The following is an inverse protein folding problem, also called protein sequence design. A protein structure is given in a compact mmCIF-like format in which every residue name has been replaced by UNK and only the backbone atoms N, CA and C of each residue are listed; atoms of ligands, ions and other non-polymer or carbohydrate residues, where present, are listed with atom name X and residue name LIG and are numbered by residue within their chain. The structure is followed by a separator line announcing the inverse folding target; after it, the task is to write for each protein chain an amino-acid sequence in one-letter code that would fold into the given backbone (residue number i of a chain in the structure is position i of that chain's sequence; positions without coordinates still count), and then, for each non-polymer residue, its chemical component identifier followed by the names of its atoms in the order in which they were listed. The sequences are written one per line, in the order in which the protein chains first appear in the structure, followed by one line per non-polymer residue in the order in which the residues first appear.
data_IF_214218697295
#
_entry.id   IF_214218697295
#
_cell.length_a   1.000
_cell.length_b   1.000
_cell.length_c   1.000
_cell.angle_alpha   90.00
_cell.angle_beta   90.00
_cell.angle_gamma   90.00
#
_symmetry.space_group_name_H-M   'P 1'
#
loop_
_entity.id
_entity.type
_entity.pdbx_description
1 polymer ?
#
# COMPACT_ATOMS: atom_id res chain seq x y z
N UNK A 1 -48.29 -16.85 -2.89
CA UNK A 1 -47.74 -16.55 -3.52
C UNK A 1 -46.21 -15.42 -3.04
N UNK A 2 -47.16 -13.94 -2.31
CA UNK A 2 -46.45 -12.66 -1.81
C UNK A 2 -45.70 -13.46 -0.68
N UNK A 3 -46.26 -14.13 0.02
CA UNK A 3 -45.69 -14.97 1.13
C UNK A 3 -44.24 -15.71 0.92
N UNK A 4 -44.29 -16.22 -0.37
CA UNK A 4 -42.66 -16.97 -0.27
C UNK A 4 -41.69 -16.17 -0.82
N UNK A 5 -42.25 -15.21 -1.21
CA UNK A 5 -41.46 -13.81 -1.84
C UNK A 5 -41.10 -13.34 -0.76
N UNK A 6 -41.75 -12.93 0.21
CA UNK A 6 -41.15 -12.02 1.16
C UNK A 6 -40.39 -12.72 2.40
N UNK A 7 -40.50 -13.90 2.57
CA UNK A 7 -39.84 -14.95 3.20
C UNK A 7 -38.08 -15.22 2.59
N UNK A 8 -37.88 -15.19 1.03
CA UNK A 8 -36.80 -14.96 0.56
C UNK A 8 -35.94 -13.95 0.78
N UNK A 9 -37.15 -12.91 0.49
CA UNK A 9 -36.52 -11.38 0.77
C UNK A 9 -35.76 -10.99 2.10
N UNK A 10 -36.30 -11.81 3.24
CA UNK A 10 -35.73 -11.63 4.74
C UNK A 10 -34.69 -12.32 4.63
N UNK A 11 -34.86 -13.38 4.24
CA UNK A 11 -33.48 -14.16 4.17
C UNK A 11 -32.29 -13.53 3.57
N UNK A 12 -32.68 -13.08 2.59
CA UNK A 12 -31.21 -12.51 1.89
C UNK A 12 -31.29 -11.36 2.01
N UNK A 13 -31.98 -10.54 3.10
CA UNK A 13 -31.56 -9.16 3.47
C UNK A 13 -30.30 -8.98 4.19
N UNK A 14 -29.90 -10.04 4.85
CA UNK A 14 -28.77 -9.73 5.86
C UNK A 14 -27.46 -10.69 4.73
N UNK A 15 -27.68 -10.58 3.89
CA UNK A 15 -26.43 -11.06 2.80
C UNK A 15 -25.93 -10.11 2.06
N UNK A 16 -24.52 -10.18 1.72
CA UNK A 16 -24.03 -9.14 0.70
C UNK A 16 -24.84 -9.06 -0.67
N UNK A 17 -24.80 -8.17 -1.53
CA UNK A 17 -25.37 -8.02 -2.81
C UNK A 17 -24.39 -8.27 -4.50
N UNK A 18 -24.38 -9.72 -4.25
CA UNK A 18 -23.75 -10.43 -5.18
C UNK A 18 -24.40 -10.81 -6.09
N UNK A 19 -24.11 -10.81 -7.44
CA UNK A 19 -24.66 -11.47 -8.81
C UNK A 19 -25.01 -13.21 -8.80
N UNK A 20 -24.50 -13.98 -7.90
CA UNK A 20 -24.52 -15.38 -7.59
C UNK A 20 -25.88 -15.66 -6.90
N UNK A 21 -25.48 -14.41 -5.69
CA UNK A 21 -26.70 -14.67 -4.62
C UNK A 21 -27.65 -14.06 -5.41
N UNK A 22 -27.85 -13.10 -5.89
CA UNK A 22 -29.07 -12.89 -6.68
C UNK A 22 -29.74 -13.97 -7.35
N UNK A 23 -28.94 -14.48 -8.91
CA UNK A 23 -29.24 -15.93 -9.04
C UNK A 23 -29.70 -16.87 -8.49
N UNK A 24 -29.13 -17.31 -7.09
CA UNK A 24 -29.30 -18.38 -6.03
C UNK A 24 -31.08 -17.99 -5.73
N UNK A 25 -30.97 -16.53 -5.27
CA UNK A 25 -32.48 -16.35 -4.69
C UNK A 25 -33.58 -16.71 -5.75
N UNK A 26 -33.14 -16.23 -7.35
CA UNK A 26 -34.27 -16.25 -8.30
C UNK A 26 -34.70 -17.88 -8.36
N UNK A 27 -33.61 -18.74 -8.12
CA UNK A 27 -33.61 -20.12 -8.54
C UNK A 27 -34.47 -21.13 -7.67
N UNK A 28 -33.78 -20.51 -6.30
CA UNK A 28 -35.06 -20.72 -5.10
C UNK A 28 -36.20 -20.51 -5.23
N UNK A 29 -36.80 -19.08 -5.48
CA UNK A 29 -37.59 -18.40 -5.99
C UNK A 29 -38.79 -19.64 -6.75
N UNK A 30 -38.19 -20.03 -7.87
CA UNK A 30 -38.83 -20.88 -9.23
C UNK A 30 -39.43 -21.77 -8.59
N UNK A 31 -37.93 -22.65 -7.97
CA UNK A 31 -38.30 -23.98 -7.08
C UNK A 31 -39.35 -24.41 -5.96
N UNK A 32 -39.94 -23.24 -5.21
CA UNK A 32 -40.59 -22.74 -4.17
C UNK A 32 -42.14 -22.57 -4.82
N UNK A 33 -41.95 -22.01 -5.97
CA UNK A 33 -43.42 -21.57 -6.77
C UNK A 33 -43.79 -22.82 -7.47
N UNK A 34 -42.91 -23.58 -8.07
CA UNK A 34 -43.66 -24.62 -8.44
C UNK A 34 -43.65 -25.83 -7.65
N UNK A 35 -43.24 -26.16 -6.41
CA UNK A 35 -43.73 -26.71 -5.47
C UNK A 35 -45.25 -26.36 -4.67
N UNK A 36 -45.50 -25.21 -4.82
CA UNK A 36 -46.69 -24.16 -4.42
C UNK A 36 -47.74 -24.72 -5.00
N UNK A 37 -47.13 -24.65 -6.37
CA UNK A 37 -48.51 -24.81 -7.46
C UNK A 37 -48.62 -26.45 -7.58
N UNK A 38 -47.70 -27.45 -7.45
CA UNK A 38 -48.23 -28.57 -7.52
C UNK A 38 -48.93 -28.73 -6.37
N UNK A 39 -48.52 -28.30 -4.93
CA UNK A 39 -49.28 -28.70 -4.05
C UNK A 39 -51.11 -28.16 -3.64
N UNK A 40 -51.15 -27.14 -4.38
CA UNK A 40 -52.72 -26.35 -4.82
C UNK A 40 -52.97 -27.39 -6.01
N UNK A 41 -52.46 -28.07 -6.75
CA UNK A 41 -53.34 -28.88 -7.68
C UNK A 41 -53.24 -30.38 -6.96
N UNK A 42 -53.30 -30.22 -5.65
CA UNK A 42 -53.42 -31.72 -5.05
C UNK A 42 -54.69 -30.58 -4.17
N UNK A 43 -54.91 -29.95 -4.09
CA UNK A 43 -56.21 -29.18 -3.58
C UNK A 43 -55.86 -28.79 -1.89
N UNK A 44 -54.62 -28.87 -1.49
CA UNK A 44 -54.44 -28.40 -0.22
C UNK A 44 -54.60 -27.09 -0.09
N UNK A 45 -54.84 -26.39 1.17
CA UNK A 45 -54.62 -24.94 1.33
C UNK A 45 -54.08 -24.18 1.11
N UNK A 46 -54.37 -22.70 0.65
CA UNK A 46 -53.19 -22.49 0.29
C UNK A 46 -52.03 -21.83 2.16
N UNK A 47 -52.56 -21.81 3.08
CA UNK A 47 -51.37 -21.77 4.34
C UNK A 47 -50.91 -23.08 4.79
N UNK A 48 -51.55 -24.05 4.17
CA UNK A 48 -50.81 -25.47 4.49
C UNK A 48 -50.10 -25.95 3.51
N UNK A 49 -50.07 -25.38 1.90
CA UNK A 49 -49.10 -25.16 1.06
C UNK A 49 -47.83 -24.78 1.28
N UNK A 50 -47.97 -23.38 1.74
CA UNK A 50 -47.25 -22.52 2.05
C UNK A 50 -46.34 -23.25 3.17
N UNK A 51 -46.73 -23.42 4.32
CA UNK A 51 -45.60 -24.24 5.63
C UNK A 51 -45.00 -25.53 4.84
N UNK A 52 -45.45 -26.16 4.04
CA UNK A 52 -44.77 -26.83 3.70
C UNK A 52 -43.95 -26.64 2.41
N UNK A 53 -43.79 -25.84 1.79
CA UNK A 53 -43.23 -25.45 0.77
C UNK A 53 -41.57 -24.92 1.68
N UNK A 54 -41.99 -23.89 2.60
CA UNK A 54 -41.32 -23.70 3.81
C UNK A 54 -40.00 -25.02 4.14
N UNK A 55 -40.96 -25.80 5.11
CA UNK A 55 -40.19 -26.61 5.75
C UNK A 55 -39.70 -27.77 4.60
N UNK A 56 -39.77 -27.62 3.42
CA UNK A 56 -39.15 -28.82 2.38
C UNK A 56 -38.06 -27.82 2.12
N UNK A 57 -37.98 -26.85 1.67
CA UNK A 57 -36.54 -26.03 1.51
C UNK A 57 -35.58 -25.66 2.28
N UNK A 58 -36.21 -25.70 4.04
CA UNK A 58 -35.24 -26.02 5.26
C UNK A 58 -34.32 -24.93 5.14
N UNK A 59 -33.55 -25.27 5.57
CA UNK A 59 -32.78 -24.82 6.41
C UNK A 59 -31.78 -24.04 4.96
N UNK A 60 -32.12 -23.10 4.43
CA UNK A 60 -31.27 -21.93 3.73
C UNK A 60 -30.07 -21.80 3.51
N UNK A 61 -29.39 -21.57 5.27
CA UNK A 61 -28.67 -21.37 5.57
C UNK A 61 -27.46 -22.76 5.25
N UNK A 62 -27.89 -23.93 5.09
CA UNK A 62 -26.98 -25.21 4.63
C UNK A 62 -26.82 -25.32 3.21
N UNK A 63 -28.13 -24.74 2.51
CA UNK A 63 -28.27 -24.35 0.72
C UNK A 63 -27.26 -23.42 0.44
N UNK A 64 -26.56 -22.47 1.21
CA UNK A 64 -26.01 -20.92 1.01
C UNK A 64 -24.53 -21.95 1.60
N UNK A 65 -24.32 -22.81 2.06
CA UNK A 65 -23.36 -23.65 2.65
C UNK A 65 -23.21 -24.23 1.68
N UNK A 66 -23.40 -25.50 0.67
CA UNK A 66 -23.60 -25.87 -0.02
C UNK A 66 -23.02 -25.23 -1.81
N UNK A 67 -23.57 -24.02 -1.69
CA UNK A 67 -23.55 -23.55 -3.27
C UNK A 67 -22.01 -22.46 -3.40
N UNK A 68 -21.19 -23.02 -2.04
CA UNK A 68 -19.64 -22.54 -2.53
C UNK A 68 -20.13 -21.16 -2.65
N UNK A 69 -21.13 -20.21 -2.19
CA UNK A 69 -20.67 -19.18 -2.16
C UNK A 69 -20.06 -19.00 -0.75
N UNK A 70 -19.14 -18.83 -0.75
CA UNK A 70 -17.43 -18.34 0.19
C UNK A 70 -17.31 -17.20 0.69
N UNK A 71 -18.87 -16.65 1.54
CA UNK A 71 -19.31 -15.80 2.12
C UNK A 71 -18.40 -15.48 3.35
N UNK A 72 -17.90 -16.71 3.72
CA UNK A 72 -17.04 -16.62 5.58
C UNK A 72 -16.11 -17.46 5.19
N UNK A 73 -15.94 -18.83 4.58
CA UNK A 73 -15.41 -19.94 5.28
C UNK A 73 -13.96 -19.30 4.81
N UNK A 74 -13.23 -18.37 4.27
CA UNK A 74 -11.81 -18.27 4.49
C UNK A 74 -11.72 -16.87 5.23
N UNK A 75 -12.77 -16.19 5.78
CA UNK A 75 -12.55 -15.66 6.79
C UNK A 75 -13.18 -16.20 8.14
N UNK A 76 -13.94 -16.78 8.21
CA UNK A 76 -13.41 -17.93 9.73
C UNK A 76 -12.92 -18.56 10.25
N UNK A 77 -11.62 -18.60 9.41
CA UNK A 77 -10.48 -18.95 9.72
C UNK A 77 -9.12 -18.38 10.28
N UNK A 78 -9.32 -17.33 9.77
CA UNK A 78 -8.20 -15.91 10.02
C UNK A 78 -8.58 -15.49 11.58
N UNK A 79 -7.26 -15.47 12.06
CA UNK A 79 -7.66 -14.68 13.66
C UNK A 79 -8.38 -13.43 13.65
N UNK A 80 -9.41 -13.35 14.37
CA UNK A 80 -10.58 -11.60 14.85
C UNK A 80 -9.08 -10.79 15.38
N UNK A 81 -8.67 -10.10 14.66
CA UNK A 81 -7.70 -9.07 15.48
C UNK A 81 -9.00 -7.82 16.46
N UNK A 82 -7.71 -7.84 18.05
CA UNK A 82 -8.71 -7.29 19.06
C UNK A 82 -8.63 -5.86 18.91
N UNK A 83 -9.34 -4.87 19.33
CA UNK A 83 -9.12 -3.39 18.91
C UNK A 83 -7.81 -2.78 19.68
N UNK A 84 -7.09 -3.85 20.83
CA UNK A 84 -6.16 -3.14 21.20
C UNK A 84 -4.59 -3.81 20.55
N UNK A 85 -5.02 -4.89 19.32
CA UNK A 85 -3.98 -4.47 18.41
C UNK A 85 -4.24 -4.18 17.23
N UNK A 86 -4.77 -3.46 17.08
CA UNK A 86 -5.27 -2.32 15.72
C UNK A 86 -4.81 -1.47 16.31
N UNK A 87 -5.25 -0.62 17.64
CA UNK A 87 -4.46 0.22 17.95
C UNK A 87 -2.55 0.47 18.29
N UNK A 88 -2.58 -0.65 18.60
CA UNK A 88 -0.59 -1.13 18.59
C UNK A 88 -0.18 -1.21 17.19
N UNK A 89 -1.07 -1.92 16.00
CA UNK A 89 -0.58 -1.81 14.89
C UNK A 89 -0.32 -0.11 14.34
N UNK A 90 -1.54 0.76 14.33
CA UNK A 90 -1.27 2.19 13.83
C UNK A 90 -0.56 2.99 14.62
N UNK A 91 -0.19 2.98 15.70
CA UNK A 91 1.02 3.63 16.77
C UNK A 91 1.78 3.05 16.22
N UNK A 92 2.28 1.55 16.01
CA UNK A 92 3.56 1.36 15.37
C UNK A 92 4.04 1.90 14.10
N UNK A 93 2.92 1.62 13.19
CA UNK A 93 3.26 2.45 11.74
C UNK A 93 3.45 3.88 12.11
N UNK A 94 3.06 4.64 12.75
CA UNK A 94 2.88 6.16 12.68
C UNK A 94 4.28 6.17 13.52
N UNK A 95 5.14 5.83 14.11
CA UNK A 95 6.78 5.94 14.79
C UNK A 95 7.28 5.09 13.45
N UNK A 96 7.12 4.09 12.84
CA UNK A 96 7.79 3.74 11.92
C UNK A 96 7.87 4.51 10.59
N UNK A 97 6.90 5.57 10.69
CA UNK A 97 6.87 6.40 9.69
C UNK A 97 7.60 7.82 9.85
N UNK A 98 8.38 7.80 11.44
CA UNK A 98 8.66 9.11 11.83
C UNK A 98 10.30 8.75 11.56
N UNK A 99 10.65 7.01 12.30
CA UNK A 99 11.48 6.54 11.97
C UNK A 99 12.63 6.71 10.46
N UNK A 100 11.49 5.97 9.67
CA UNK A 100 11.80 6.33 8.30
C UNK A 100 12.16 7.80 7.59
N UNK A 101 11.06 8.32 8.30
CA UNK A 101 10.99 9.96 7.92
C UNK A 101 12.47 10.88 8.36
N UNK A 102 12.45 10.31 9.21
CA UNK A 102 14.45 11.48 9.99
C UNK A 102 15.41 10.45 9.03
N UNK A 103 15.13 8.79 8.88
CA UNK A 103 16.42 8.37 8.65
C UNK A 103 16.79 8.75 7.05
N UNK A 104 15.26 9.03 6.53
CA UNK A 104 15.53 10.05 4.90
C UNK A 104 16.11 10.94 4.96
N UNK A 105 15.75 11.94 5.94
CA UNK A 105 15.82 13.57 5.53
C UNK A 105 17.51 13.29 6.78
N UNK A 106 17.90 12.58 7.20
CA UNK A 106 19.36 12.39 7.32
C UNK A 106 20.25 12.18 6.06
N UNK A 107 19.60 11.69 5.20
CA UNK A 107 20.37 10.94 4.12
C UNK A 107 20.64 11.83 3.28
N UNK A 108 19.45 12.73 2.77
CA UNK A 108 19.29 13.99 2.13
C UNK A 108 20.02 15.08 2.69
N UNK A 109 19.97 15.34 4.03
CA UNK A 109 20.48 16.56 4.70
C UNK A 109 22.21 16.19 5.00
N UNK A 110 22.83 15.00 4.82
CA UNK A 110 23.98 15.14 4.82
C UNK A 110 24.95 14.90 3.49
N UNK A 111 23.71 14.89 1.92
CA UNK A 111 23.89 14.56 1.36
C UNK A 111 24.28 16.57 1.25
N UNK A 112 23.11 17.11 1.14
CA UNK A 112 23.45 19.08 1.43
C UNK A 112 24.56 19.17 2.15
N UNK A 113 24.69 19.21 3.50
CA UNK A 113 26.14 18.91 4.46
C UNK A 113 27.73 18.88 3.69
N UNK A 114 27.62 17.73 2.81
CA UNK A 114 28.73 17.10 1.45
C UNK A 114 29.04 18.39 0.65
N UNK A 115 27.85 18.82 0.26
CA UNK A 115 28.19 19.82 -0.96
C UNK A 115 28.09 21.41 -0.21
N UNK A 116 28.09 21.26 0.90
CA UNK A 116 27.99 22.59 2.26
C UNK A 116 29.57 22.98 2.22
N UNK A 117 30.10 21.68 2.61
CA UNK A 117 31.29 21.59 3.39
C UNK A 117 32.11 21.76 2.04
N UNK A 118 32.07 21.12 0.97
CA UNK A 118 33.05 21.28 -0.22
C UNK A 118 33.50 22.68 -0.67
N UNK A 119 32.14 23.47 -0.95
CA UNK A 119 31.96 24.40 -1.53
C UNK A 119 32.65 25.51 0.14
N UNK A 120 32.42 25.25 1.15
CA UNK A 120 33.23 26.20 2.04
C UNK A 120 34.23 26.01 2.46
N UNK A 121 34.91 25.03 2.21
CA UNK A 121 36.57 24.84 1.97
C UNK A 121 37.39 25.46 0.65
N UNK A 122 36.36 25.15 -0.69
CA UNK A 122 36.90 26.05 -2.10
C UNK A 122 36.58 27.32 -1.81
N UNK A 123 35.62 28.16 -1.06
CA UNK A 123 35.76 29.40 -1.05
C UNK A 123 36.43 29.42 0.04
N UNK A 124 37.72 29.03 0.85
CA UNK A 124 38.79 29.51 1.87
C UNK A 124 37.92 30.07 3.06
N UNK A 125 36.45 29.52 2.74
CA UNK A 125 35.92 30.24 4.21
C UNK A 125 36.19 29.38 5.41
N UNK A 126 36.42 27.98 5.36
CA UNK A 126 36.21 27.27 6.08
C UNK A 126 38.05 26.04 5.45
N UNK A 127 38.94 26.33 6.94
CA UNK A 127 40.01 25.44 6.64
C UNK A 127 41.17 26.28 5.78
N UNK A 128 41.13 27.56 5.73
CA UNK A 128 42.35 28.00 5.14
C UNK A 128 43.39 27.56 4.69
N UNK A 129 43.70 27.41 3.49
CA UNK A 129 45.17 26.33 3.47
C UNK A 129 44.89 24.83 3.45
N UNK A 130 43.73 24.21 3.31
CA UNK A 130 42.91 22.97 2.83
C UNK A 130 43.15 22.67 1.42
N UNK A 131 43.72 21.59 0.19
CA UNK A 131 43.22 21.49 -0.62
C UNK A 131 41.81 20.93 -0.93
N UNK A 132 41.76 20.98 -1.94
CA UNK A 132 39.79 20.64 -2.47
C UNK A 132 40.01 19.44 -2.22
N UNK A 133 40.87 18.14 -2.63
CA UNK A 133 40.64 16.74 -1.87
C UNK A 133 40.60 17.05 -0.71
N UNK A 134 40.92 17.40 0.32
CA UNK A 134 41.27 17.38 1.50
C UNK A 134 39.40 18.03 1.92
N UNK A 135 38.25 18.86 1.17
CA UNK A 135 37.47 19.41 1.46
C UNK A 135 36.58 18.30 1.17
N UNK A 136 36.45 17.68 0.11
CA UNK A 136 35.88 16.53 -0.43
C UNK A 136 35.70 14.92 0.69
N UNK A 137 36.90 14.80 1.26
CA UNK A 137 37.13 13.96 2.00
C UNK A 137 36.50 14.18 3.34
N UNK A 138 36.74 15.48 3.57
CA UNK A 138 35.48 16.02 4.87
C UNK A 138 34.25 15.91 4.91
N UNK A 139 33.82 16.37 3.96
CA UNK A 139 32.44 16.61 3.07
C UNK A 139 32.14 14.92 3.01
N UNK A 140 32.92 13.82 2.71
CA UNK A 140 32.36 12.38 2.62
C UNK A 140 32.41 12.20 4.19
N UNK A 141 33.20 11.88 4.90
CA UNK A 141 33.31 11.77 6.23
C UNK A 141 31.97 11.95 6.95
N UNK A 142 31.50 13.31 6.64
CA UNK A 142 30.32 14.20 7.21
C UNK A 142 29.25 13.22 6.56
N UNK A 143 28.73 12.69 5.36
CA UNK A 143 27.71 12.27 5.35
C UNK A 143 27.86 10.70 5.48
N UNK A 144 28.60 9.85 5.67
CA UNK A 144 29.17 8.61 6.41
C UNK A 144 28.87 8.57 7.71
N UNK A 145 28.93 9.96 8.21
CA UNK A 145 28.18 10.02 9.63
C UNK A 145 26.80 10.73 10.34
N UNK A 146 26.15 10.70 9.03
CA UNK A 146 24.53 10.95 8.77
C UNK A 146 23.79 9.88 8.64
N UNK A 147 24.78 9.00 7.78
CA UNK A 147 24.24 7.76 7.59
C UNK A 147 23.94 6.64 8.34
N UNK A 148 24.92 6.59 8.97
CA UNK A 148 25.14 5.49 10.27
C UNK A 148 23.40 5.68 11.03
N UNK A 149 23.19 6.69 11.45
CA UNK A 149 21.95 6.89 12.13
C UNK A 149 20.94 6.54 11.57
N UNK A 150 21.07 6.57 10.12
CA UNK A 150 19.94 6.97 9.01
C UNK A 150 19.47 5.23 8.93
N UNK A 151 20.54 4.02 9.25
CA UNK A 151 20.77 3.11 8.75
C UNK A 151 19.92 2.18 9.91
N UNK A 152 20.66 2.62 11.15
CA UNK A 152 20.05 1.84 12.28
C UNK A 152 18.67 2.27 12.62
N UNK A 153 17.98 3.44 12.33
CA UNK A 153 16.53 4.12 12.16
C UNK A 153 15.93 2.98 11.03
N UNK A 154 16.86 2.76 9.83
CA UNK A 154 15.49 2.11 9.39
C UNK A 154 15.62 0.54 9.52
N UNK A 155 16.34 0.04 9.64
CA UNK A 155 17.02 -1.39 10.62
C UNK A 155 16.03 -1.57 11.71
N UNK A 156 15.95 -0.82 12.23
CA UNK A 156 15.13 -0.94 13.85
C UNK A 156 13.52 -0.81 13.93
N UNK A 157 13.17 0.25 12.27
CA UNK A 157 11.95 0.42 11.96
C UNK A 157 11.19 -0.80 11.19
N UNK A 158 12.23 -1.67 10.33
CA UNK A 158 12.16 -2.64 9.99
C UNK A 158 12.10 -4.54 10.84
N UNK A 159 12.47 -4.25 11.73
CA UNK A 159 12.47 -5.25 12.69
C UNK A 159 11.01 -5.37 13.38
N UNK A 160 10.34 -4.20 13.71
CA UNK A 160 9.57 -3.42 14.47
C UNK A 160 8.09 -3.80 13.65
N UNK A 161 8.38 -4.03 12.16
CA UNK A 161 7.54 -4.08 11.13
C UNK A 161 7.32 -5.40 11.35
N UNK A 162 7.76 -6.00 11.39
CA UNK A 162 8.20 -7.58 11.07
C UNK A 162 7.24 -8.61 12.28
N UNK A 163 6.93 -7.58 13.04
CA UNK A 163 6.44 -8.43 14.55
C UNK A 163 4.99 -8.88 14.06
N UNK A 164 4.62 -7.87 13.07
CA UNK A 164 3.12 -7.72 12.67
C UNK A 164 2.75 -8.12 10.96
N UNK A 165 3.82 -8.84 10.79
CA UNK A 165 4.35 -9.68 9.19
C UNK A 165 2.99 -11.05 9.62
N UNK A 166 2.19 -11.59 10.45
CA UNK A 166 1.04 -12.50 10.48
C UNK A 166 -0.34 -11.78 9.99
N UNK A 167 -0.25 -10.70 10.57
CA UNK A 167 -1.46 -9.75 9.55
C UNK A 167 -1.33 -9.63 8.21
N UNK A 168 -0.16 -9.84 7.59
CA UNK A 168 -0.04 -10.06 6.36
C UNK A 168 -0.71 -11.37 5.45
N UNK A 169 -0.93 -12.39 6.34
CA UNK A 169 -1.37 -13.95 6.03
C UNK A 169 -3.05 -13.28 6.00
N UNK A 170 -3.96 -12.38 6.77
CA UNK A 170 -5.07 -12.41 6.85
C UNK A 170 -5.49 -12.16 8.21
N UNK A 171 -6.74 -10.98 8.31
CA UNK A 171 -7.46 -11.19 9.38
C UNK A 171 -8.65 -10.88 9.77
N UNK A 172 -9.76 -11.03 10.76
CA UNK A 172 -10.87 -10.20 10.68
C UNK A 172 -10.69 -9.21 11.63
N UNK A 173 -11.52 -8.14 10.68
CA UNK A 173 -11.59 -7.20 11.93
C UNK A 173 -13.09 -7.27 12.18
N UNK A 174 -13.44 -7.20 13.50
CA UNK A 174 -14.93 -6.91 14.17
C UNK A 174 -15.72 -5.70 13.01
N UNK A 175 -17.30 -5.84 13.18
CA UNK A 175 -17.93 -4.56 12.98
C UNK A 175 -17.66 -3.36 13.41
N UNK A 176 -17.75 -3.58 14.77
CA UNK A 176 -17.49 -2.25 15.52
C UNK A 176 -15.94 -1.48 15.44
N UNK A 177 -15.25 -2.38 15.28
CA UNK A 177 -13.77 -1.66 14.88
C UNK A 177 -13.55 -1.25 13.66
N UNK A 178 -14.29 -1.96 12.37
CA UNK A 178 -14.42 -1.26 10.93
C UNK A 178 -15.12 0.05 11.16
N UNK A 179 -16.12 0.36 11.61
CA UNK A 179 -17.03 1.45 11.82
C UNK A 179 -15.96 2.65 12.09
N UNK A 180 -15.24 2.01 13.59
CA UNK A 180 -14.40 3.57 14.38
C UNK A 180 -13.64 3.32 13.18
N UNK A 181 -12.69 2.59 12.54
CA UNK A 181 -11.51 2.79 11.18
C UNK A 181 -11.89 3.63 10.86
N UNK A 182 -13.15 3.43 10.37
CA UNK A 182 -13.92 4.19 8.74
C UNK A 182 -14.11 5.77 9.03
N UNK A 183 -14.64 5.69 10.12
CA UNK A 183 -15.05 6.97 10.32
C UNK A 183 -13.60 8.14 10.55
N UNK A 184 -12.22 7.72 11.66
CA UNK A 184 -11.06 8.06 11.51
C UNK A 184 -10.25 8.03 10.06
N UNK A 185 -10.72 7.12 9.56
CA UNK A 185 -9.89 7.39 8.00
C UNK A 185 -10.51 8.52 7.26
N UNK A 186 -11.80 8.73 7.14
CA UNK A 186 -12.64 9.71 6.53
C UNK A 186 -11.93 11.56 7.22
N UNK A 187 -11.80 11.33 8.77
CA UNK A 187 -11.18 12.30 9.14
C UNK A 187 -9.83 12.83 8.83
N UNK A 188 -9.35 11.52 9.13
CA UNK A 188 -7.86 11.78 8.61
C UNK A 188 -7.53 11.80 7.23
N UNK A 189 -8.28 11.69 6.03
CA UNK A 189 -8.17 11.55 4.67
C UNK A 189 -7.78 13.28 4.44
N UNK A 190 -8.69 14.46 5.21
CA UNK A 190 -8.13 15.50 4.35
C UNK A 190 -7.18 16.22 5.19
N UNK A 191 -6.43 15.98 6.10
CA UNK A 191 -4.86 15.83 6.91
C UNK A 191 -4.10 15.37 5.95
N UNK A 192 -4.17 13.86 5.79
CA UNK A 192 -3.62 13.72 4.75
C UNK A 192 -3.49 14.24 3.45
N UNK A 193 -4.75 15.11 2.72
CA UNK A 193 -4.99 15.38 1.30
C UNK A 193 -3.79 17.03 1.65
N UNK A 194 -4.01 17.52 2.36
CA UNK A 194 -3.40 19.00 2.79
C UNK A 194 -1.68 18.72 2.96
N UNK A 195 -1.30 17.83 3.70
CA UNK A 195 0.20 17.27 4.01
C UNK A 195 0.62 16.49 2.37
N UNK A 196 -0.02 16.29 1.56
CA UNK A 196 0.43 15.67 0.27
C UNK A 196 0.23 17.20 -0.43
N UNK A 197 -0.66 17.54 -0.16
CA UNK A 197 -0.63 19.32 -1.72
C UNK A 197 0.63 19.88 -1.08
N UNK A 198 1.16 20.32 0.83
CA UNK A 198 2.17 20.85 1.11
C UNK A 198 3.29 20.32 0.26
N UNK A 199 3.75 19.09 0.52
CA UNK A 199 4.72 18.72 0.34
C UNK A 199 5.07 18.63 -1.67
N UNK A 200 4.17 18.07 -2.07
CA UNK A 200 4.51 18.93 -3.42
C UNK A 200 4.30 20.62 -4.11
N UNK A 201 3.94 21.01 -2.97
CA UNK A 201 4.44 22.80 -3.29
C UNK A 201 4.99 23.08 -2.97
N UNK A 202 5.83 22.28 -1.50
CA UNK A 202 7.34 22.40 -1.10
C UNK A 202 8.60 21.78 -2.56
N UNK A 203 7.98 20.43 -3.42
CA UNK A 203 9.07 20.37 -4.11
C UNK A 203 9.32 21.17 -5.44
N UNK A 204 7.68 21.55 -5.96
CA UNK A 204 7.53 22.51 -7.32
C UNK A 204 8.23 23.85 -6.97
N UNK A 205 8.37 24.02 -5.89
CA UNK A 205 8.40 25.39 -5.39
C UNK A 205 10.63 25.18 -5.13
N UNK A 206 11.24 24.48 -4.57
CA UNK A 206 12.43 23.96 -4.39
C UNK A 206 12.86 24.68 -5.46
N UNK A 207 13.10 24.68 -6.78
CA UNK A 207 14.25 24.55 -7.76
C UNK A 207 14.81 26.67 -7.83
N UNK A 208 13.18 27.20 -7.32
CA UNK A 208 13.72 28.39 -7.42
C UNK A 208 14.54 28.99 -6.75
N UNK A 209 14.88 28.16 -5.59
CA UNK A 209 16.43 28.77 -4.46
C UNK A 209 17.46 28.70 -5.37
N UNK A 210 17.56 27.66 -6.74
CA UNK A 210 18.77 27.76 -7.68
C UNK A 210 18.40 29.43 -8.32
N UNK A 211 17.34 29.55 -9.11
CA UNK A 211 17.11 30.38 -9.98
C UNK A 211 17.68 31.72 -8.81
N UNK A 212 17.07 31.76 -7.81
CA UNK A 212 17.08 32.93 -6.90
C UNK A 212 18.52 32.86 -6.75
N UNK A 213 19.06 32.22 -6.16
CA UNK A 213 20.90 32.37 -5.85
C UNK A 213 21.93 32.62 -7.60
N UNK A 214 21.06 31.95 -8.61
CA UNK A 214 21.81 32.55 -10.10
C UNK A 214 22.20 33.87 -10.33
N UNK A 215 21.42 34.43 -9.37
CA UNK A 215 21.56 35.70 -9.71
C UNK A 215 22.49 36.24 -8.93
N UNK A 216 22.86 35.95 -8.24
CA UNK A 216 24.25 36.55 -7.38
C UNK A 216 25.77 35.66 -8.02
N UNK A 217 26.01 34.76 -8.96
CA UNK A 217 26.91 34.27 -9.32
C UNK A 217 26.66 33.11 -9.17
N UNK A 218 27.45 32.21 -10.19
CA UNK A 218 27.70 30.43 -10.23
C UNK A 218 28.55 29.71 -8.95
N UNK A 219 29.05 30.31 -7.66
CA UNK A 219 28.69 29.91 -6.60
C UNK A 219 27.56 30.11 -5.72
N UNK A 220 26.83 31.15 -5.97
CA UNK A 220 25.77 31.37 -4.76
C UNK A 220 24.87 30.15 -5.47
N UNK A 221 24.61 29.79 -6.76
CA UNK A 221 23.99 28.96 -7.42
C UNK A 221 23.90 27.19 -6.64
N UNK A 222 25.31 27.29 -5.93
CA UNK A 222 25.57 25.94 -5.38
C UNK A 222 24.68 26.09 -3.89
N UNK A 223 25.10 26.79 -3.42
CA UNK A 223 24.14 27.44 -2.38
C UNK A 223 22.84 26.94 -2.55
N UNK A 224 21.88 27.62 -3.89
CA UNK A 224 20.85 27.16 -4.29
C UNK A 224 20.49 25.72 -4.25
N UNK A 225 21.54 25.06 -4.55
CA UNK A 225 21.20 23.50 -4.45
C UNK A 225 21.23 22.76 -3.23
N UNK A 226 21.36 23.43 -2.34
CA UNK A 226 21.54 22.88 -0.73
C UNK A 226 20.23 23.11 -0.27
N UNK A 227 19.99 24.29 -0.57
CA UNK A 227 18.58 24.84 -0.15
C UNK A 227 17.39 24.17 -0.31
N UNK A 228 17.76 23.60 -1.79
CA UNK A 228 16.33 23.19 -2.64
C UNK A 228 16.64 21.48 -1.59
N UNK A 229 17.29 20.92 -1.24
CA UNK A 229 17.93 19.95 -0.98
C UNK A 229 16.74 19.81 0.59
N UNK A 230 17.28 20.94 1.38
CA UNK A 230 16.96 20.57 2.60
C UNK A 230 15.09 20.83 2.63
N UNK A 231 14.81 21.47 1.34
CA UNK A 231 12.97 21.61 1.39
C UNK A 231 12.59 20.42 0.71
N UNK A 232 13.50 19.79 0.08
CA UNK A 232 12.80 18.38 -0.93
C UNK A 232 12.88 17.17 0.58
N UNK A 233 14.01 16.99 1.34
CA UNK A 233 14.02 16.54 2.79
C UNK A 233 12.96 16.63 3.45
N UNK A 234 12.52 17.58 3.86
CA UNK A 234 11.15 18.35 4.89
C UNK A 234 10.14 17.61 3.73
N UNK A 235 9.53 17.72 2.58
CA UNK A 235 8.64 17.55 1.58
C UNK A 235 8.71 16.02 1.80
N UNK A 236 9.66 14.90 1.65
CA UNK A 236 10.11 14.01 1.44
C UNK A 236 9.52 13.09 3.25
N UNK A 237 10.00 13.60 4.19
CA UNK A 237 9.88 13.55 5.35
C UNK A 237 7.86 13.70 5.59
N UNK A 238 7.37 14.55 5.59
CA UNK A 238 6.02 14.90 5.68
C UNK A 238 5.60 13.66 4.78
N UNK A 239 5.64 13.32 3.32
CA UNK A 239 5.20 12.46 2.61
C UNK A 239 5.42 10.96 3.40
N UNK A 240 6.79 10.29 3.88
CA UNK A 240 6.91 9.31 4.66
C UNK A 240 5.86 9.16 5.75
N UNK A 241 5.79 10.42 6.45
CA UNK A 241 4.94 10.04 7.89
C UNK A 241 3.60 9.53 7.54
N UNK A 242 3.10 10.97 7.25
CA UNK A 242 1.47 10.80 6.43
C UNK A 242 1.37 10.06 5.73
N UNK A 243 1.60 9.63 4.72
CA UNK A 243 1.66 8.15 3.88
C UNK A 243 1.71 6.88 5.16
N UNK A 244 2.78 6.67 5.73
CA UNK A 244 2.79 5.14 6.74
C UNK A 244 1.57 5.40 7.82
N UNK A 245 0.64 6.30 7.45
CA UNK A 245 -0.47 6.88 9.04
C UNK A 245 -1.13 6.01 7.75
N UNK A 246 -1.73 6.62 6.40
CA UNK A 246 -2.88 6.37 5.42
C UNK A 246 -2.36 4.64 5.26
N UNK A 247 -1.20 4.25 5.04
CA UNK A 247 -1.02 2.37 4.85
C UNK A 247 -1.54 1.87 5.89
N UNK A 248 -1.66 2.39 7.09
CA UNK A 248 -1.86 1.95 8.10
C UNK A 248 -3.89 1.39 8.04
N UNK A 249 -4.43 2.24 7.84
CA UNK A 249 -6.36 2.76 7.42
C UNK A 249 -6.21 1.88 6.54
N UNK A 250 -5.48 2.06 5.26
CA UNK A 250 -6.20 0.95 4.15
C UNK A 250 -5.74 -0.03 4.19
N UNK A 251 -4.53 -0.81 4.75
CA UNK A 251 -4.04 -2.40 5.30
C UNK A 251 -5.13 -2.67 5.87
N UNK A 252 -5.72 -1.87 7.18
CA UNK A 252 -6.74 -2.65 7.94
C UNK A 252 -8.17 -2.58 7.92
N UNK A 253 -8.78 -1.57 6.58
CA UNK A 253 -9.79 -1.41 6.46
C UNK A 253 -9.88 -2.45 4.84
N UNK A 254 -8.76 -2.72 4.59
CA UNK A 254 -8.89 -3.43 3.47
C UNK A 254 -8.92 -3.06 1.98
N UNK A 255 -8.72 -1.44 1.65
CA UNK A 255 -9.41 -0.45 1.39
C UNK A 255 -8.79 -0.61 -0.08
N UNK A 256 -7.45 -1.31 -0.29
CA UNK A 256 -7.03 -1.11 -1.53
C UNK A 256 -6.64 -2.61 -2.18
N UNK A 257 -6.69 -4.14 -1.54
CA UNK A 257 -5.80 -5.21 -2.26
C UNK A 257 -5.76 -6.09 -1.17
N UNK A 258 -6.94 -6.93 -0.68
CA UNK A 258 -7.10 -8.10 -0.31
C UNK A 258 -8.37 -8.58 -0.63
N UNK A 259 -8.65 -8.37 -1.81
CA UNK A 259 -9.71 -9.75 -2.43
C UNK A 259 -8.43 -10.71 -2.81
N UNK A 260 -8.64 -11.79 -2.67
CA UNK A 260 -7.76 -12.66 -2.72
C UNK A 260 -7.01 -13.66 -4.11
N UNK A 261 -7.43 -13.14 -4.87
CA UNK A 261 -6.94 -12.40 -6.37
C UNK A 261 -5.49 -11.66 -6.33
N UNK A 262 -5.98 -10.70 -5.90
CA UNK A 262 -4.48 -9.64 -5.71
C UNK A 262 -3.57 -10.17 -4.48
N UNK A 263 -3.72 -11.19 -4.05
CA UNK A 263 -2.62 -12.08 -3.21
C UNK A 263 -1.72 -12.54 -4.17
N UNK A 264 -2.51 -13.64 -4.37
CA UNK A 264 -1.88 -14.19 -5.50
C UNK A 264 -0.70 -13.74 -6.89
N UNK A 265 -1.83 -12.36 -7.31
CA UNK A 265 -0.84 -11.77 -8.11
C UNK A 265 0.45 -11.29 -7.81
N UNK A 266 0.33 -10.60 -6.38
CA UNK A 266 1.31 -10.29 -6.19
C UNK A 266 2.10 -10.77 -5.60
N UNK A 267 2.21 -12.52 -5.11
CA UNK A 267 3.22 -13.25 -5.45
C UNK A 267 3.86 -13.58 -6.08
N UNK A 268 3.05 -13.65 -7.60
CA UNK A 268 3.60 -14.04 -8.58
C UNK A 268 5.30 -12.57 -9.20
N UNK A 269 4.09 -11.78 -9.30
CA UNK A 269 4.79 -10.44 -9.51
C UNK A 269 6.03 -10.36 -8.33
N UNK A 270 6.07 -10.31 -7.25
CA UNK A 270 6.94 -10.08 -6.06
C UNK A 270 7.90 -11.65 -6.35
N UNK A 271 7.63 -12.78 -7.01
CA UNK A 271 8.70 -13.68 -7.07
C UNK A 271 9.31 -13.00 -8.12
N UNK A 272 8.69 -12.83 -9.20
CA UNK A 272 9.39 -12.31 -10.68
C UNK A 272 10.41 -11.11 -10.62
N UNK A 273 10.02 -10.15 -9.58
CA UNK A 273 10.50 -8.87 -9.23
C UNK A 273 12.02 -9.41 -8.61
N UNK A 274 11.69 -10.45 -7.69
CA UNK A 274 13.14 -10.87 -7.06
C UNK A 274 14.24 -11.96 -7.31
N UNK A 275 13.62 -11.47 -8.87
CA UNK A 275 14.54 -12.52 -9.91
C UNK A 275 15.37 -11.39 -10.77
N UNK A 276 14.32 -10.38 -11.29
CA UNK A 276 14.89 -9.75 -12.58
C UNK A 276 15.82 -8.70 -11.99
N UNK A 277 15.31 -7.73 -10.48
CA UNK A 277 16.22 -6.66 -9.64
C UNK A 277 17.95 -7.51 -9.45
N UNK A 278 18.20 -8.64 -9.47
CA UNK A 278 19.30 -9.04 -9.03
C UNK A 278 19.79 -9.07 -10.34
N UNK A 279 19.34 -9.63 -11.53
CA UNK A 279 19.53 -9.64 -13.07
C UNK A 279 20.02 -8.97 -13.14
N UNK A 280 19.01 -7.85 -13.15
CA UNK A 280 19.25 -6.56 -13.90
C UNK A 280 20.70 -5.67 -13.04
N UNK A 281 21.03 -6.17 -11.96
CA UNK A 281 22.38 -5.29 -11.17
C UNK A 281 23.68 -6.27 -11.82
N UNK A 282 23.22 -7.74 -12.20
CA UNK A 282 24.40 -8.46 -12.70
C UNK A 282 25.01 -7.64 -13.92
N UNK A 283 23.79 -7.57 -14.64
CA UNK A 283 23.98 -6.99 -16.36
C UNK A 283 24.77 -5.74 -16.12
N UNK A 284 23.95 -4.70 -15.35
CA UNK A 284 24.78 -3.84 -15.00
C UNK A 284 25.96 -3.34 -14.17
N UNK A 285 26.16 -4.65 -13.57
CA UNK A 285 28.21 -4.71 -12.82
C UNK A 285 28.94 -5.52 -14.35
N UNK A 286 28.38 -6.19 -14.87
CA UNK A 286 29.07 -7.01 -16.00
C UNK A 286 29.64 -5.57 -17.26
N UNK A 287 28.32 -5.43 -18.04
CA UNK A 287 28.72 -4.18 -18.31
C UNK A 287 29.57 -2.70 -18.15
N UNK A 288 29.62 -2.84 -17.22
CA UNK A 288 30.22 -1.83 -16.23
C UNK A 288 32.03 -2.29 -16.24
N UNK A 289 32.02 -3.09 -15.77
CA UNK A 289 33.37 -3.80 -15.33
C UNK A 289 33.91 -4.51 -16.31
N UNK A 290 33.26 -5.02 -17.36
CA UNK A 290 33.84 -5.46 -18.36
C UNK A 290 34.05 -4.91 -19.59
N UNK A 291 33.19 -4.29 -19.56
CA UNK A 291 32.79 -3.44 -21.40
C UNK A 291 33.35 -1.80 -20.45
N UNK A 292 33.40 -1.41 -19.62
CA UNK A 292 33.57 0.36 -19.78
C UNK A 292 32.44 1.14 -19.59
N UNK A 293 31.41 0.46 -19.69
CA UNK A 293 29.66 1.49 -20.00
C UNK A 293 29.52 2.09 -19.27
N UNK A 294 30.11 2.92 -18.02
CA UNK A 294 29.26 3.36 -16.79
C UNK A 294 28.53 4.69 -17.16
N UNK A 295 28.78 5.05 -18.23
CA UNK A 295 28.19 6.58 -18.48
C UNK A 295 26.39 6.04 -19.18
N UNK A 296 26.53 4.91 -19.89
CA UNK A 296 25.33 5.04 -20.33
C UNK A 296 24.29 3.02 -19.50
N UNK A 297 25.37 2.62 -18.58
CA UNK A 297 24.63 1.63 -18.40
C UNK A 297 23.43 1.89 -17.24
N UNK A 298 23.55 2.81 -16.41
CA UNK A 298 22.32 3.50 -15.60
C UNK A 298 20.90 3.28 -16.65
N UNK A 299 21.06 3.23 -17.39
CA UNK A 299 19.53 3.42 -18.59
C UNK A 299 19.32 1.65 -18.44
N UNK A 300 19.22 0.49 -18.35
CA UNK A 300 19.41 -0.87 -17.68
C UNK A 300 18.11 -0.71 -16.49
N UNK A 301 18.27 0.15 -15.34
CA UNK A 301 17.20 0.59 -14.64
C UNK A 301 15.82 0.65 -14.73
N UNK A 302 15.92 2.00 -15.65
CA UNK A 302 15.05 2.48 -16.03
C UNK A 302 13.77 1.18 -17.44
N UNK A 303 14.47 0.88 -18.23
CA UNK A 303 14.48 -0.72 -19.34
C UNK A 303 13.26 -1.77 -18.37
N UNK A 304 14.52 -1.84 -17.38
CA UNK A 304 13.89 -3.06 -16.40
C UNK A 304 12.58 -2.69 -15.91
N UNK A 305 12.61 -1.26 -15.23
CA UNK A 305 11.33 -0.83 -14.65
C UNK A 305 10.12 -1.22 -15.81
N UNK A 306 10.61 -0.43 -16.88
CA UNK A 306 9.34 -0.31 -17.72
C UNK A 306 9.14 -1.72 -18.34
N UNK A 307 9.97 -2.92 -18.23
CA UNK A 307 9.75 -4.23 -18.98
C UNK A 307 8.72 -4.76 -17.48
N UNK A 308 9.14 -4.78 -16.58
CA UNK A 308 8.66 -5.26 -15.09
C UNK A 308 7.47 -4.61 -15.32
N UNK A 309 6.93 -3.30 -15.35
CA UNK A 309 5.75 -2.79 -15.59
C UNK A 309 4.34 -3.14 -16.07
N UNK A 310 5.15 -3.02 -17.70
CA UNK A 310 4.42 -4.00 -18.46
C UNK A 310 4.07 -5.51 -18.39
N UNK A 311 5.00 -6.39 -17.67
CA UNK A 311 4.78 -7.49 -17.84
C UNK A 311 3.53 -7.67 -16.06
N UNK A 312 3.57 -6.81 -15.13
CA UNK A 312 2.85 -6.76 -13.94
C UNK A 312 1.40 -6.47 -14.10
N UNK A 313 1.43 -6.02 -15.57
CA UNK A 313 -0.26 -4.94 -15.86
C UNK A 313 -0.84 -6.14 -16.76
N UNK A 314 0.61 -6.29 -17.91
CA UNK A 314 -0.54 -8.28 -18.53
C UNK A 314 -0.60 -9.15 -17.91
N UNK A 315 -0.31 -9.49 -16.77
CA UNK A 315 -0.52 -10.42 -15.61
C UNK A 315 -1.49 -10.39 -15.52
N UNK A 316 -1.98 -9.18 -14.91
CA UNK A 316 -2.94 -8.90 -13.72
C UNK A 316 -4.49 -8.96 -14.76
N UNK A 317 -4.38 -8.46 -16.29
CA UNK A 317 -4.75 -8.77 -17.12
C UNK A 317 -5.77 -9.80 -17.37
N UNK A 318 -4.76 -10.87 -17.74
CA UNK A 318 -4.76 -11.78 -17.65
C UNK A 318 -5.45 -12.80 -16.79
N UNK A 319 -4.79 -12.87 -15.66
CA UNK A 319 -5.84 -13.88 -14.95
C UNK A 319 -7.07 -13.05 -14.70
N UNK A 320 -7.45 -11.79 -14.35
CA UNK A 320 -8.86 -11.03 -14.47
C UNK A 320 -9.45 -11.66 -15.47
N UNK A 321 -9.27 -12.48 -16.73
CA UNK A 321 -10.00 -12.94 -17.53
C UNK A 321 -10.43 -14.43 -17.36
N UNK A 322 -9.65 -14.69 -16.50
CA UNK A 322 -9.85 -16.41 -16.51
C UNK A 322 -10.82 -16.74 -14.98
N UNK A 323 -10.98 -16.07 -14.65
CA UNK A 323 -12.01 -16.04 -13.49
C UNK A 323 -12.98 -15.33 -13.79
#
# INVERSE_FOLDING_TARGET
METIKNYLDNVFAALPKTDELFKLKNDLLINMEEKYNELKSEKKSENEAIGIVISEFGNIDELIGELGVNLHEDEMNFPTITEEEVKNYMTMKKQTGILVGIGVFLCITGTALLILITTLVDEGIIGRGFSEDTGYMIGLITLFVMIVPAVALFIYSGMKSERYKYLKKGFNVPLSVKSLLQQRYNGFTSTYMVSLILGVCLCVLSPVSIFAASVFGDTASIYGVIVLLIIIAIAVFIFIYYGSIKESFTFLLRIDNFSKENVENNKVIGAVAAILWPLAVCIFLVSGLVFNKWYINWIIFPITGILFGMFSSVYSIIKKRKD
#
